data_IF_697872328330
#
_entry.id   IF_697872328330
#
_cell.length_a   1.000
_cell.length_b   1.000
_cell.length_c   1.000
_cell.angle_alpha   90.00
_cell.angle_beta   90.00
_cell.angle_gamma   90.00
#
_symmetry.space_group_name_H-M   'P 1'
#
loop_
_entity.id
_entity.type
_entity.pdbx_description
1 polymer ?
#
# COMPACT_ATOMS: atom_id res chain seq x y z
N UNK A 1 -0.49 7.78 -26.80
CA UNK A 1 -0.97 7.22 -24.92
C UNK A 1 -2.74 8.23 -24.81
N UNK A 2 -3.31 7.17 -24.71
CA UNK A 2 -4.74 7.31 -24.67
C UNK A 2 -4.53 7.85 -23.25
N UNK A 3 -4.92 8.81 -22.53
CA UNK A 3 -5.68 9.26 -21.34
C UNK A 3 -6.59 8.23 -20.61
N UNK A 4 -6.57 7.24 -19.73
CA UNK A 4 -7.49 6.50 -18.80
C UNK A 4 -8.33 7.29 -18.88
N UNK A 5 -9.31 6.94 -19.22
CA UNK A 5 -11.01 7.49 -18.90
C UNK A 5 -10.84 8.04 -17.29
N UNK A 6 -11.16 9.04 -16.65
CA UNK A 6 -11.29 9.00 -15.34
C UNK A 6 -12.13 8.71 -14.89
N UNK A 7 -11.71 7.42 -14.04
CA UNK A 7 -13.30 6.86 -13.47
C UNK A 7 -13.37 7.64 -12.40
N UNK A 8 -14.97 7.94 -12.68
CA UNK A 8 -15.40 8.61 -11.72
C UNK A 8 -15.61 8.51 -10.18
N UNK A 9 -14.34 8.78 -9.49
CA UNK A 9 -14.76 8.47 -8.23
C UNK A 9 -16.14 8.59 -7.69
N UNK A 10 -16.76 7.65 -7.02
CA UNK A 10 -17.95 7.94 -6.30
C UNK A 10 -18.11 8.97 -5.36
N UNK A 11 -18.90 9.42 -5.13
CA UNK A 11 -19.04 11.03 -4.31
C UNK A 11 -19.40 10.37 -2.70
N UNK A 12 -19.75 9.61 -2.63
CA UNK A 12 -20.15 9.30 -0.95
C UNK A 12 -18.79 8.27 -0.56
N UNK A 13 -17.81 7.56 -1.57
CA UNK A 13 -16.92 7.32 -0.58
C UNK A 13 -15.76 8.76 -1.24
N UNK A 14 -16.11 9.72 -1.91
CA UNK A 14 -15.22 11.16 -2.07
C UNK A 14 -15.71 11.59 -0.60
N UNK A 15 -16.60 11.42 0.07
CA UNK A 15 -17.00 12.41 1.00
C UNK A 15 -16.38 11.57 1.94
N UNK A 16 -16.42 10.61 2.39
CA UNK A 16 -15.95 9.60 3.51
C UNK A 16 -14.20 9.67 3.41
N UNK A 17 -13.46 10.03 2.23
CA UNK A 17 -12.27 9.76 2.29
C UNK A 17 -11.96 11.67 2.72
N UNK A 18 -12.83 12.62 2.22
CA UNK A 18 -12.14 14.37 2.70
C UNK A 18 -13.05 14.36 4.07
N UNK A 19 -13.93 13.58 4.58
CA UNK A 19 -14.07 13.49 6.19
C UNK A 19 -12.82 13.11 7.01
N UNK A 20 -12.49 12.17 6.82
CA UNK A 20 -11.25 11.17 7.51
C UNK A 20 -9.97 12.04 7.23
N UNK A 21 -9.54 13.04 5.58
CA UNK A 21 -8.48 13.79 5.89
C UNK A 21 -8.60 14.53 6.62
N UNK A 22 -9.96 15.19 7.08
CA UNK A 22 -9.93 16.72 7.26
C UNK A 22 -10.08 17.11 8.58
N UNK A 23 -11.06 15.69 9.08
CA UNK A 23 -11.31 16.25 10.36
C UNK A 23 -11.07 14.36 11.50
N UNK A 24 -10.23 13.20 10.62
CA UNK A 24 -9.89 11.79 11.01
C UNK A 24 -11.10 11.22 11.09
N UNK A 25 -11.25 9.67 11.52
CA UNK A 25 -11.90 8.88 11.85
C UNK A 25 -11.43 7.29 12.15
N UNK A 26 -11.70 6.75 12.72
CA UNK A 26 -11.55 5.00 13.06
C UNK A 26 -9.63 5.48 13.71
N UNK A 27 -9.90 6.58 14.86
CA UNK A 27 -9.03 6.54 15.38
C UNK A 27 -7.76 7.52 14.93
N UNK A 28 -8.11 7.61 13.69
CA UNK A 28 -7.67 8.91 13.28
C UNK A 28 -7.76 10.03 13.47
N UNK A 29 -7.14 11.47 13.46
CA UNK A 29 -7.21 12.10 13.84
C UNK A 29 -7.46 13.26 12.48
N UNK A 30 -6.83 12.81 11.17
CA UNK A 30 -6.55 13.80 10.24
C UNK A 30 -5.69 14.43 9.95
N UNK A 31 -5.52 15.42 8.70
CA UNK A 31 -4.42 15.53 8.77
C UNK A 31 -4.82 17.40 9.16
N UNK A 32 -5.87 17.91 9.33
CA UNK A 32 -6.36 19.24 10.04
C UNK A 32 -5.90 20.13 9.01
N UNK A 33 -6.51 20.28 8.01
CA UNK A 33 -6.33 20.76 7.08
C UNK A 33 -7.70 20.73 5.20
N UNK A 34 -7.83 21.43 4.52
CA UNK A 34 -9.14 21.12 3.66
C UNK A 34 -8.59 20.22 2.42
N UNK A 35 -9.18 19.11 1.91
CA UNK A 35 -8.94 18.72 0.85
C UNK A 35 -9.20 19.33 -0.23
N UNK A 36 -8.45 19.19 -1.05
CA UNK A 36 -8.32 19.58 -2.85
C UNK A 36 -8.47 18.81 -3.55
N UNK A 37 -9.67 18.77 -4.14
CA UNK A 37 -10.13 17.45 -4.82
C UNK A 37 -9.56 17.76 -6.37
N UNK A 38 -9.00 19.49 -6.80
CA UNK A 38 -8.18 19.86 -7.88
C UNK A 38 -7.09 18.98 -7.80
N UNK A 39 -6.40 18.40 -6.96
CA UNK A 39 -4.91 17.34 -6.90
C UNK A 39 -5.55 16.49 -6.82
N UNK A 40 -6.58 15.88 -6.59
CA UNK A 40 -7.13 14.04 -7.10
C UNK A 40 -7.26 14.21 -8.06
N UNK A 41 -7.94 15.38 -9.03
CA UNK A 41 -7.65 15.32 -10.44
C UNK A 41 -7.20 15.33 -11.83
N UNK A 42 -5.47 15.54 -10.93
CA UNK A 42 -4.38 15.12 -11.80
C UNK A 42 -3.73 14.28 -11.88
N UNK A 43 -3.14 13.86 -13.20
CA UNK A 43 -2.23 12.87 -13.83
C UNK A 43 -0.98 12.90 -13.46
N UNK A 44 -0.62 11.90 -12.39
CA UNK A 44 0.69 11.78 -11.60
C UNK A 44 1.35 10.42 -11.93
N UNK A 45 2.51 10.26 -12.70
CA UNK A 45 3.26 9.24 -12.68
C UNK A 45 2.99 8.36 -11.13
N UNK A 46 2.45 7.18 -11.36
CA UNK A 46 2.39 5.91 -10.21
C UNK A 46 3.91 6.02 -9.51
N UNK A 47 3.72 6.40 -8.15
CA UNK A 47 4.84 5.95 -7.25
C UNK A 47 4.41 4.86 -6.49
N UNK A 48 3.70 4.03 -6.68
CA UNK A 48 3.68 2.64 -6.30
C UNK A 48 2.52 1.99 -7.19
N UNK A 49 2.61 0.46 -6.44
CA UNK A 49 1.75 -0.32 -7.21
C UNK A 49 0.15 -0.32 -6.29
N UNK A 50 0.46 0.48 -5.10
CA UNK A 50 -0.91 0.19 -4.42
C UNK A 50 -2.05 1.42 -4.53
N UNK A 51 -1.38 1.73 -5.44
CA UNK A 51 -2.76 2.68 -6.28
C UNK A 51 -3.66 1.81 -6.43
N UNK A 52 -2.78 0.51 -7.59
CA UNK A 52 -4.07 -0.25 -8.08
C UNK A 52 -4.60 -1.48 -6.95
N UNK A 53 -3.84 -1.81 -6.09
CA UNK A 53 -4.09 -2.61 -4.86
C UNK A 53 -5.48 -1.99 -4.33
N UNK A 54 -5.05 -0.61 -3.99
CA UNK A 54 -6.40 0.32 -3.39
C UNK A 54 -7.73 -0.01 -4.21
N UNK A 55 -7.40 0.55 -5.32
CA UNK A 55 -8.53 -0.18 -6.52
C UNK A 55 -9.03 -1.38 -6.28
N UNK A 56 -8.24 -2.06 -6.35
CA UNK A 56 -9.41 -3.31 -5.94
C UNK A 56 -9.98 -4.15 -5.31
N UNK A 57 -9.54 -3.21 -3.87
CA UNK A 57 -10.16 -3.26 -2.81
C UNK A 57 -11.08 -3.23 -2.40
N UNK A 58 -11.05 -1.70 -3.25
CA UNK A 58 -12.62 -0.84 -3.09
C UNK A 58 -13.62 -1.81 -4.12
N UNK A 59 -13.32 -2.43 -4.71
CA UNK A 59 -13.85 -3.14 -5.78
C UNK A 59 -14.60 -4.39 -5.13
N UNK A 60 -13.65 -5.31 -4.54
CA UNK A 60 -13.91 -6.29 -3.72
C UNK A 60 -14.92 -6.01 -2.08
N UNK A 61 -14.48 -4.88 -1.46
CA UNK A 61 -15.36 -4.31 -0.91
C UNK A 61 -17.07 -3.84 -1.23
N UNK A 62 -17.21 -3.68 -1.91
CA UNK A 62 -18.37 -3.09 -3.32
C UNK A 62 -19.02 -4.10 -3.52
N UNK A 63 -18.36 -5.41 -4.15
CA UNK A 63 -18.99 -5.94 -4.75
C UNK A 63 -20.33 -6.43 -4.60
N UNK A 64 -21.25 -6.81 -5.26
CA UNK A 64 -22.34 -8.01 -5.06
C UNK A 64 -22.20 -9.30 -3.82
N UNK A 65 -22.99 -8.68 -2.98
CA UNK A 65 -22.79 -9.93 -2.09
C UNK A 65 -21.55 -9.56 -1.27
N UNK A 66 -21.16 -8.49 -1.01
CA UNK A 66 -20.23 -7.57 0.08
C UNK A 66 -18.74 -8.17 0.34
N UNK A 67 -17.60 -8.12 0.70
CA UNK A 67 -16.28 -8.38 1.15
C UNK A 67 -16.24 -10.29 1.33
N UNK A 68 -15.77 -10.36 0.55
CA UNK A 68 -14.90 -11.65 1.00
C UNK A 68 -13.33 -11.99 1.16
N UNK A 69 -12.79 -12.54 1.48
CA UNK A 69 -11.42 -12.92 2.05
C UNK A 69 -10.70 -12.70 0.28
N UNK A 70 -9.29 -11.84 0.43
CA UNK A 70 -8.85 -11.71 -1.05
C UNK A 70 -7.20 -12.04 -1.17
N UNK A 71 -6.59 -12.64 -1.74
CA UNK A 71 -5.06 -12.34 -1.83
C UNK A 71 -4.91 -12.09 -3.36
N UNK A 72 -4.06 -10.72 -3.48
CA UNK A 72 -4.16 -9.91 -4.52
C UNK A 72 -2.11 -9.73 -4.92
N UNK A 73 -1.75 -9.52 -6.24
CA UNK A 73 -0.66 -9.27 -6.29
C UNK A 73 -0.56 -8.09 -7.80
N UNK A 74 0.96 -7.63 -7.64
CA UNK A 74 0.61 -6.84 -9.11
C UNK A 74 2.03 -6.91 -8.98
N UNK A 75 2.45 -6.46 -10.44
CA UNK A 75 3.85 -6.46 -10.76
C UNK A 75 3.87 -5.12 -12.10
N UNK A 76 4.31 -4.19 -11.90
CA UNK A 76 4.26 -3.24 -12.62
C UNK A 76 5.57 -2.06 -12.62
N UNK A 77 5.50 -1.09 -13.48
CA UNK A 77 6.67 0.20 -13.17
C UNK A 77 5.98 1.06 -12.11
N UNK A 78 6.71 1.31 -11.72
CA UNK A 78 6.62 2.80 -10.60
C UNK A 78 8.11 3.94 -11.03
N UNK A 79 7.41 5.09 -10.62
CA UNK A 79 8.69 6.47 -10.84
C UNK A 79 8.77 7.16 -9.66
N UNK A 80 10.17 7.41 -9.42
CA UNK A 80 9.96 7.95 -8.26
C UNK A 80 11.33 9.09 -8.54
N UNK A 81 11.15 10.35 -7.89
CA UNK A 81 12.33 11.30 -8.49
C UNK A 81 13.01 11.29 -7.20
N UNK A 82 14.21 10.31 -7.62
CA UNK A 82 15.42 9.96 -6.58
C UNK A 82 16.75 10.30 -7.68
N UNK A 83 17.69 10.53 -7.06
CA UNK A 83 19.20 10.68 -6.94
C UNK A 83 19.40 9.33 -7.51
N UNK A 84 19.92 8.93 -8.85
CA UNK A 84 20.32 8.14 -9.66
C UNK A 84 21.90 7.14 -8.97
N UNK A 85 21.84 5.73 -8.15
CA UNK A 85 22.71 5.34 -8.05
C UNK A 85 23.19 4.09 -8.06
N UNK A 86 23.84 3.30 -7.02
CA UNK A 86 23.79 1.60 -7.57
C UNK A 86 22.52 0.74 -7.17
N UNK A 87 21.44 1.85 -6.68
CA UNK A 87 20.62 1.01 -5.23
C UNK A 87 19.49 1.50 -5.78
N UNK A 88 19.01 2.50 -6.70
CA UNK A 88 18.02 3.72 -6.59
C UNK A 88 18.30 4.00 -8.55
N UNK A 89 17.00 3.68 -8.85
CA UNK A 89 16.71 3.61 -10.18
C UNK A 89 15.13 4.76 -9.93
N UNK A 90 15.28 5.81 -10.98
CA UNK A 90 13.75 6.77 -11.35
C UNK A 90 12.59 6.14 -11.63
N UNK A 91 12.99 5.09 -12.73
CA UNK A 91 12.00 3.73 -13.07
C UNK A 91 11.82 2.59 -13.04
N UNK A 92 11.69 1.79 -12.44
CA UNK A 92 12.22 0.54 -12.13
C UNK A 92 10.11 -0.20 -11.60
N UNK A 93 10.20 -1.81 -11.36
CA UNK A 93 9.61 -2.41 -11.40
C UNK A 93 8.90 -2.90 -9.82
N UNK A 94 7.76 -2.80 -9.07
CA UNK A 94 7.74 -3.09 -8.06
C UNK A 94 7.13 -4.24 -7.83
N UNK A 95 7.18 -5.20 -6.74
CA UNK A 95 6.19 -6.19 -6.98
C UNK A 95 5.34 -6.09 -5.41
N UNK A 96 3.94 -6.15 -5.67
CA UNK A 96 3.28 -5.75 -4.55
C UNK A 96 2.12 -6.98 -4.42
N UNK A 97 2.03 -7.75 -2.90
CA UNK A 97 0.97 -8.25 -2.33
C UNK A 97 0.35 -8.08 -1.53
N UNK A 98 -1.08 -7.81 -1.43
CA UNK A 98 -2.19 -7.58 -0.48
C UNK A 98 -2.88 -9.21 0.14
N UNK A 99 -3.20 -9.20 1.05
CA UNK A 99 -4.13 -9.93 1.60
C UNK A 99 -4.91 -9.44 2.29
N UNK A 100 -6.04 -9.59 2.18
CA UNK A 100 -7.46 -8.84 2.84
C UNK A 100 -8.03 -10.32 3.73
N UNK A 101 -8.25 -10.18 4.92
CA UNK A 101 -8.69 -11.12 5.68
C UNK A 101 -9.36 -11.24 6.92
N UNK A 102 -9.86 -12.08 7.73
CA UNK A 102 -10.41 -11.53 9.20
C UNK A 102 -8.69 -11.74 10.06
N UNK A 103 -8.53 -11.37 11.17
CA UNK A 103 -8.13 -11.51 12.14
C UNK A 103 -6.60 -11.68 11.83
N UNK A 104 -6.24 -11.12 10.31
CA UNK A 104 -4.87 -10.95 9.93
C UNK A 104 -4.11 -10.43 10.97
N UNK A 105 -2.64 -10.93 11.40
CA UNK A 105 -1.33 -10.45 12.43
C UNK A 105 -0.39 -9.69 12.01
N UNK A 106 0.13 -8.74 12.51
CA UNK A 106 1.37 -8.83 11.61
C UNK A 106 2.60 -9.64 12.20
N UNK A 107 2.20 -10.95 12.89
CA UNK A 107 3.28 -11.99 12.29
C UNK A 107 3.14 -12.91 11.98
N UNK A 108 1.45 -12.92 11.30
CA UNK A 108 1.01 -13.37 9.42
C UNK A 108 2.21 -12.50 8.82
N UNK A 109 1.54 -11.15 8.76
CA UNK A 109 2.50 -10.46 7.45
C UNK A 109 4.26 -10.94 7.31
N UNK A 110 4.73 -10.93 8.78
CA UNK A 110 6.21 -10.74 9.12
C UNK A 110 6.31 -12.51 8.36
N UNK A 111 5.19 -13.58 8.58
CA UNK A 111 6.11 -15.18 7.94
C UNK A 111 5.63 -15.20 6.51
N UNK A 112 4.60 -14.26 6.04
CA UNK A 112 4.55 -14.67 4.50
C UNK A 112 6.00 -13.67 3.95
N UNK A 113 6.08 -12.69 4.26
CA UNK A 113 7.65 -12.12 4.07
C UNK A 113 8.58 -13.05 4.16
N UNK A 114 8.80 -14.13 5.10
CA UNK A 114 9.91 -14.67 5.11
C UNK A 114 9.77 -15.79 4.03
N UNK A 115 8.73 -16.47 4.08
CA UNK A 115 8.69 -17.25 3.11
C UNK A 115 8.63 -16.91 1.64
N UNK A 116 8.49 -15.64 1.77
CA UNK A 116 8.29 -14.88 0.09
C UNK A 116 9.97 -14.98 -0.07
N UNK A 117 10.83 -14.33 0.64
CA UNK A 117 12.03 -13.57 0.50
C UNK A 117 12.86 -14.75 -0.27
N UNK A 118 12.67 -15.92 1.37
CA UNK A 118 13.20 -17.35 0.87
C UNK A 118 12.98 -18.01 -0.41
N UNK A 119 11.80 -18.01 -0.62
CA UNK A 119 11.38 -18.59 -2.02
C UNK A 119 12.52 -17.67 -3.03
N UNK A 120 12.80 -16.74 -2.96
CA UNK A 120 13.11 -15.92 -3.77
C UNK A 120 14.81 -16.13 -3.48
N UNK A 121 15.19 -16.68 -3.08
CA UNK A 121 16.50 -17.06 -2.65
C UNK A 121 17.09 -16.02 -1.59
N UNK A 122 16.08 -15.07 -0.97
CA UNK A 122 17.00 -14.11 -0.03
C UNK A 122 17.06 -14.73 1.57
N UNK A 123 18.52 -15.18 1.90
CA UNK A 123 18.57 -15.85 3.23
C UNK A 123 18.37 -15.03 4.32
N UNK A 124 19.19 -14.01 4.33
CA UNK A 124 18.81 -13.21 5.40
C UNK A 124 18.43 -11.68 5.53
N UNK A 125 17.42 -11.73 6.23
CA UNK A 125 16.57 -10.63 6.24
C UNK A 125 16.90 -10.33 7.80
N UNK A 126 16.41 -8.99 7.89
CA UNK A 126 15.76 -8.35 8.98
C UNK A 126 14.21 -7.14 8.76
N UNK A 127 13.43 -7.29 9.97
CA UNK A 127 12.33 -6.66 9.52
C UNK A 127 12.71 -5.22 11.25
N UNK A 128 12.31 -3.56 10.15
CA UNK A 128 12.59 -2.69 11.21
C UNK A 128 11.24 -2.02 11.12
N UNK A 129 11.14 -1.59 12.16
CA UNK A 129 9.73 -0.84 12.39
C UNK A 129 9.88 0.65 11.41
N UNK A 130 9.25 0.82 10.68
CA UNK A 130 9.57 2.47 9.63
C UNK A 130 8.20 3.11 10.05
N UNK A 131 7.93 4.05 9.48
CA UNK A 131 6.90 4.78 9.05
C UNK A 131 6.21 4.62 7.83
N UNK A 132 5.53 4.74 7.65
CA UNK A 132 4.47 4.81 6.51
C UNK A 132 3.17 5.25 6.41
N UNK A 133 2.78 5.78 5.36
CA UNK A 133 1.41 6.72 5.43
C UNK A 133 -0.15 6.26 5.70
N UNK A 134 0.02 5.13 4.61
CA UNK A 134 -1.16 4.09 4.36
C UNK A 134 -0.97 2.59 5.40
N UNK A 135 0.25 2.32 6.31
CA UNK A 135 0.23 1.69 7.26
C UNK A 135 0.61 1.51 8.51
N UNK A 136 0.20 1.29 9.70
CA UNK A 136 0.32 0.77 10.97
C UNK A 136 -0.40 -0.54 11.44
N UNK A 137 1.19 -1.00 11.85
CA UNK A 137 2.51 -1.35 12.19
C UNK A 137 3.09 -1.40 10.80
N UNK A 138 3.76 -0.60 10.29
CA UNK A 138 4.92 -0.60 9.10
C UNK A 138 6.21 -1.42 9.73
N UNK A 139 6.57 -2.02 8.77
CA UNK A 139 8.03 -2.30 9.07
C UNK A 139 8.89 -2.08 7.36
N UNK A 140 10.00 -2.20 7.15
CA UNK A 140 11.12 -2.34 6.17
C UNK A 140 11.74 -3.41 6.30
N UNK A 141 12.27 -3.98 5.18
CA UNK A 141 12.43 -5.46 4.76
C UNK A 141 14.15 -5.15 4.18
N UNK A 142 15.02 -5.18 5.32
CA UNK A 142 16.83 -5.78 4.65
C UNK A 142 17.22 -6.75 4.76
N UNK A 143 17.75 -7.09 3.72
CA UNK A 143 18.80 -8.28 3.18
C UNK A 143 20.08 -7.73 3.35
N UNK A 144 21.07 -8.31 3.67
CA UNK A 144 22.25 -8.52 3.12
C UNK A 144 22.83 -8.51 2.39
N UNK A 145 23.76 -7.92 1.14
CA UNK A 145 24.05 -8.24 0.36
C UNK A 145 25.70 -8.05 0.22
N UNK A 146 26.20 -9.10 -0.02
CA UNK A 146 27.24 -10.21 -0.13
C UNK A 146 28.44 -9.14 -0.87
N UNK A 147 28.00 -8.79 -2.35
CA UNK A 147 28.49 -8.08 -2.72
C UNK A 147 29.14 -6.60 -2.31
N UNK A 148 28.03 -5.77 -1.59
CA UNK A 148 28.05 -4.72 -1.84
C UNK A 148 28.49 -4.27 0.14
N UNK A 149 28.62 -5.51 0.71
CA UNK A 149 29.14 -5.76 1.84
C UNK A 149 28.55 -5.02 3.03
N UNK A 150 27.13 -5.32 3.03
CA UNK A 150 26.02 -4.17 3.84
C UNK A 150 24.78 -4.54 3.52
N UNK A 151 23.64 -4.06 4.45
CA UNK A 151 22.38 -4.19 4.61
C UNK A 151 21.66 -2.89 3.37
N UNK A 152 20.93 -3.85 2.71
CA UNK A 152 19.97 -3.00 1.41
C UNK A 152 18.85 -3.31 1.97
N UNK A 153 17.76 -2.03 2.05
CA UNK A 153 16.53 -2.17 1.78
C UNK A 153 15.81 -2.85 0.51
N UNK A 154 15.32 -4.16 0.85
CA UNK A 154 14.54 -4.72 -0.37
C UNK A 154 13.29 -4.86 -0.20
N UNK A 155 12.27 -3.76 0.38
CA UNK A 155 10.90 -4.17 0.00
C UNK A 155 10.50 -3.38 1.51
N UNK A 156 9.14 -3.01 1.85
CA UNK A 156 8.44 -2.72 2.89
C UNK A 156 7.31 -3.44 3.29
N UNK A 157 6.71 -3.52 4.43
CA UNK A 157 5.52 -4.45 4.49
C UNK A 157 4.86 -3.53 5.62
N UNK A 158 3.42 -3.47 5.76
CA UNK A 158 2.40 -3.06 7.20
C UNK A 158 1.34 -3.56 6.63
N UNK A 159 0.69 -3.59 7.85
CA UNK A 159 -1.21 -3.55 8.09
C UNK A 159 -1.91 -2.27 7.71
N UNK A 160 -3.01 -2.36 6.83
CA UNK A 160 -3.44 -0.79 6.15
C UNK A 160 -3.98 -0.56 7.25
N UNK A 161 -4.31 0.87 7.31
CA UNK A 161 -4.72 1.65 8.66
C UNK A 161 -5.93 1.66 8.55
N UNK A 162 -7.13 1.73 9.48
CA UNK A 162 -8.21 1.46 9.42
C UNK A 162 -9.19 2.54 8.70
N UNK A 163 -8.42 3.99 9.02
CA UNK A 163 -8.92 5.07 8.42
C UNK A 163 -9.23 4.96 6.73
N UNK A 164 -7.63 4.11 6.58
CA UNK A 164 -8.21 3.96 4.55
C UNK A 164 -8.91 2.69 4.42
N UNK A 165 -8.69 1.77 5.27
CA UNK A 165 -9.28 0.49 4.48
C UNK A 165 -11.34 0.55 4.68
N UNK A 166 -11.49 1.32 5.93
CA UNK A 166 -13.09 1.34 6.38
C UNK A 166 -13.05 2.30 5.26
N UNK A 167 -13.06 3.59 4.90
CA UNK A 167 -13.41 4.58 3.88
C UNK A 167 -14.16 3.59 2.66
N UNK A 168 -13.36 3.10 2.41
CA UNK A 168 -13.22 1.97 1.16
C UNK A 168 -14.64 0.87 1.15
N UNK A 169 -14.99 0.81 2.48
CA UNK A 169 -15.88 -0.45 2.98
C UNK A 169 -16.08 -1.64 3.52
N UNK A 170 -14.47 -1.65 3.46
CA UNK A 170 -13.93 -2.82 3.98
C UNK A 170 -14.35 -3.36 5.56
N UNK A 171 -14.55 -4.63 6.07
CA UNK A 171 -15.91 -4.39 7.54
C UNK A 171 -14.82 -4.56 8.57
N UNK A 172 -15.13 -4.70 9.80
CA UNK A 172 -14.33 -4.59 10.87
C UNK A 172 -13.73 -5.71 10.85
N UNK A 173 -12.44 -5.84 11.88
CA UNK A 173 -12.03 -7.11 11.72
C UNK A 173 -11.26 -7.59 10.80
N UNK A 174 -10.94 -7.14 9.59
CA UNK A 174 -10.26 -7.32 8.31
C UNK A 174 -9.18 -6.65 8.15
N UNK A 175 -8.24 -7.00 8.26
CA UNK A 175 -6.59 -6.65 8.09
C UNK A 175 -6.12 -6.59 6.39
#
# INVERSE_FOLDING_TARGET
IYPPAAAEVPEDYLRRVVQVHEKGDFGSIGYRYPFDRSVTEKLVLRTHTTAVSSAMLYAIANQPGGFRPAKLFSIDRVFRNEATDMTHLAEFHQVEGVVADYGLTLGDLIGFMQIFFTKMGVKRLRFKPAYNPYTEPSLEIFSYHDGLRKWVEIGNSGMFRPEMIRTMGIPEGVN
#
